data_IF_850048319552
#
_entry.id   IF_850048319552
#
_cell.length_a   1.000
_cell.length_b   1.000
_cell.length_c   1.000
_cell.angle_alpha   90.00
_cell.angle_beta   90.00
_cell.angle_gamma   90.00
#
_symmetry.space_group_name_H-M   'P 1'
#
loop_
_entity.id
_entity.type
_entity.pdbx_description
1 polymer ?
#
# COMPACT_ATOMS: atom_id res chain seq x y z
N UNK A 1 -16.37 -9.81 -11.99
CA UNK A 1 -15.31 -9.58 -11.69
C UNK A 1 -14.88 -10.13 -13.61
N UNK A 2 -14.29 -8.70 -13.91
CA UNK A 2 -13.73 -8.70 -15.22
C UNK A 2 -12.50 -9.43 -15.02
N UNK A 3 -12.53 -10.88 -16.06
CA UNK A 3 -10.79 -10.83 -15.73
C UNK A 3 -9.84 -10.18 -16.96
N UNK A 4 -8.96 -9.46 -15.85
CA UNK A 4 -7.66 -8.83 -16.26
C UNK A 4 -6.56 -9.61 -16.40
N UNK A 5 -6.64 -9.37 -18.13
CA UNK A 5 -5.08 -9.84 -18.54
C UNK A 5 -3.59 -9.30 -18.20
N UNK A 6 -3.06 -10.29 -18.00
CA UNK A 6 -1.57 -9.41 -17.26
C UNK A 6 -0.95 -9.74 -18.57
N UNK A 7 -0.23 -8.50 -19.20
CA UNK A 7 0.69 -8.96 -19.89
C UNK A 7 2.03 -9.70 -19.92
N UNK A 8 2.65 -9.39 -18.22
CA UNK A 8 3.87 -10.24 -18.18
C UNK A 8 3.73 -9.86 -16.03
N UNK A 9 4.79 -9.83 -15.56
CA UNK A 9 4.36 -10.17 -13.81
C UNK A 9 4.63 -8.88 -13.45
N UNK A 10 5.40 -8.03 -14.46
CA UNK A 10 5.48 -6.32 -13.59
C UNK A 10 4.11 -5.83 -14.13
N UNK A 11 3.13 -5.95 -15.27
CA UNK A 11 2.07 -5.50 -15.30
C UNK A 11 0.95 -6.15 -14.06
N UNK A 12 1.11 -7.15 -13.50
CA UNK A 12 0.36 -7.84 -12.60
C UNK A 12 0.73 -6.78 -11.36
N UNK A 13 2.12 -7.16 -11.39
CA UNK A 13 2.56 -6.32 -9.46
C UNK A 13 2.21 -4.87 -9.75
N UNK A 14 2.45 -3.97 -10.70
CA UNK A 14 1.65 -2.96 -10.69
C UNK A 14 -0.16 -2.17 -10.24
N UNK A 15 -0.69 -3.27 -10.87
CA UNK A 15 -2.00 -3.65 -10.72
C UNK A 15 -2.02 -3.69 -9.34
N UNK A 16 -1.78 -4.68 -8.73
CA UNK A 16 -1.87 -4.76 -7.18
C UNK A 16 -1.54 -3.95 -6.13
N UNK A 17 -0.10 -2.96 -6.35
CA UNK A 17 0.47 -2.02 -5.61
C UNK A 17 0.09 -1.03 -6.29
N UNK A 18 -1.02 -0.54 -7.36
CA UNK A 18 -2.35 0.58 -7.63
C UNK A 18 -2.49 1.39 -6.39
N UNK A 19 -3.22 2.59 -6.44
CA UNK A 19 -3.26 3.56 -5.50
C UNK A 19 -2.33 4.62 -4.98
N UNK A 20 -2.74 4.95 -4.13
CA UNK A 20 -1.91 6.19 -3.33
C UNK A 20 -1.42 5.46 -2.25
N UNK A 21 -1.61 5.06 -1.65
CA UNK A 21 -0.81 4.59 -0.12
C UNK A 21 -0.15 3.45 -0.13
N UNK A 22 -0.10 2.12 -1.02
CA UNK A 22 0.69 1.24 -0.96
C UNK A 22 2.15 1.18 -0.94
N UNK A 23 2.42 2.48 -1.63
CA UNK A 23 3.76 2.25 -2.40
C UNK A 23 3.96 3.35 -1.19
N UNK A 24 4.15 4.16 -0.55
CA UNK A 24 4.33 4.90 0.57
C UNK A 24 4.24 4.02 2.14
N UNK A 25 3.55 3.19 2.10
CA UNK A 25 3.60 1.74 3.07
C UNK A 25 4.64 1.18 3.03
N UNK A 26 4.87 0.47 1.96
CA UNK A 26 5.74 -0.30 1.90
C UNK A 26 7.09 -0.08 2.01
N UNK A 27 7.11 1.78 1.47
CA UNK A 27 8.54 2.18 1.71
C UNK A 27 9.06 2.36 2.89
N UNK A 28 7.79 3.05 4.24
CA UNK A 28 8.74 3.26 5.55
C UNK A 28 8.85 1.92 6.19
N UNK A 29 7.85 0.73 5.88
CA UNK A 29 8.28 -0.28 6.45
C UNK A 29 9.19 -1.47 6.28
N UNK A 30 9.74 -0.75 4.65
CA UNK A 30 10.95 -1.30 4.43
C UNK A 30 12.31 -1.03 4.85
N UNK A 31 12.41 0.48 5.52
CA UNK A 31 13.01 0.96 6.28
C UNK A 31 13.02 0.48 7.84
N UNK A 32 12.36 0.24 8.17
CA UNK A 32 11.90 -0.33 9.72
C UNK A 32 10.79 -0.58 9.96
N UNK A 33 10.32 -1.84 10.96
CA UNK A 33 9.30 -1.94 11.91
C UNK A 33 8.48 -0.85 12.66
N UNK A 34 7.60 -0.31 12.16
CA UNK A 34 6.55 0.73 12.82
C UNK A 34 5.54 0.17 13.26
N UNK A 35 4.99 0.71 14.48
CA UNK A 35 3.47 0.49 14.91
C UNK A 35 2.60 1.33 13.79
N UNK A 36 1.16 0.86 14.31
CA UNK A 36 0.29 1.60 13.25
C UNK A 36 0.19 2.84 13.75
N UNK A 37 0.05 3.65 14.71
CA UNK A 37 0.43 4.83 14.97
C UNK A 37 1.56 5.76 14.43
N UNK A 38 2.74 5.50 14.23
CA UNK A 38 4.25 5.62 13.72
C UNK A 38 3.71 5.97 12.62
N UNK A 39 3.40 4.69 11.92
CA UNK A 39 3.04 4.86 10.14
C UNK A 39 2.19 5.68 9.39
N UNK A 40 0.90 5.79 10.64
CA UNK A 40 0.13 6.83 10.49
C UNK A 40 0.80 8.64 10.70
N UNK A 41 1.13 8.19 11.75
CA UNK A 41 2.10 10.15 12.11
C UNK A 41 3.10 10.15 10.47
N UNK A 42 3.33 9.15 9.40
CA UNK A 42 4.37 9.33 8.83
C UNK A 42 4.06 9.37 7.19
N UNK A 43 2.92 8.66 7.18
CA UNK A 43 1.75 9.02 5.85
C UNK A 43 0.79 10.22 6.28
N UNK A 44 1.47 11.33 5.89
CA UNK A 44 0.45 12.66 6.31
C UNK A 44 -0.71 12.75 5.84
N UNK A 45 -2.00 12.69 5.90
CA UNK A 45 -3.70 12.88 5.36
C UNK A 45 -4.24 11.76 5.14
N UNK A 46 -3.18 10.41 5.53
CA UNK A 46 -4.17 9.40 5.80
C UNK A 46 -5.31 8.99 6.78
N UNK A 47 -6.03 9.00 6.73
CA UNK A 47 -7.30 8.13 7.43
C UNK A 47 -6.79 7.04 8.29
N UNK A 48 -7.51 6.99 9.97
CA UNK A 48 -7.14 5.53 10.58
C UNK A 48 -7.95 4.71 9.65
N UNK A 49 -9.34 4.80 9.01
CA UNK A 49 -9.55 4.25 8.48
C UNK A 49 -9.43 3.64 7.25
N UNK A 50 -8.71 4.30 6.72
CA UNK A 50 -7.88 3.86 5.35
C UNK A 50 -6.58 2.81 5.44
N UNK A 51 -5.71 2.85 6.58
CA UNK A 51 -4.29 2.69 6.78
C UNK A 51 -4.80 1.50 7.23
N UNK A 52 -6.33 1.14 8.18
CA UNK A 52 -6.14 -0.40 7.96
C UNK A 52 -7.08 -1.44 7.34
N UNK A 53 -7.46 -0.45 6.57
CA UNK A 53 -8.21 -1.34 4.68
C UNK A 53 -7.03 -1.51 4.25
N UNK A 54 -5.74 -0.43 3.73
CA UNK A 54 -4.57 -1.01 3.91
C UNK A 54 -4.02 -2.19 4.10
N UNK A 55 -3.79 -2.31 5.17
CA UNK A 55 -2.44 -3.40 6.12
C UNK A 55 -3.59 -4.81 6.52
N UNK A 56 -4.63 -4.74 6.01
CA UNK A 56 -5.55 -6.04 5.62
C UNK A 56 -5.40 -6.75 4.16
#
# INVERSE_FOLDING_TARGET
MTKRSYTCGLDAAIDVMGGKWKGLILFWLGESPLRFGELRRTLDGISERMLILQLR
#
